data_IF_211605820109
#
_entry.id   IF_211605820109
#
_cell.length_a   1.000
_cell.length_b   1.000
_cell.length_c   1.000
_cell.angle_alpha   90.00
_cell.angle_beta   90.00
_cell.angle_gamma   90.00
#
_symmetry.space_group_name_H-M   'P 1'
#
loop_
_entity.id
_entity.type
_entity.pdbx_description
1 polymer ?
#
# COMPACT_ATOMS: atom_id res chain seq x y z
N UNK A 1 96.80 -66.52 60.15
CA UNK A 1 96.84 -65.06 59.94
C UNK A 1 96.01 -64.64 58.68
N UNK A 2 96.40 -65.73 57.30
CA UNK A 2 95.04 -65.56 56.82
C UNK A 2 93.49 -65.40 56.65
N UNK A 3 93.23 -66.53 57.80
CA UNK A 3 91.94 -66.20 58.01
C UNK A 3 91.16 -64.79 58.89
N UNK A 4 92.31 -64.37 59.39
CA UNK A 4 91.76 -63.25 59.96
C UNK A 4 92.10 -61.71 58.64
N UNK A 5 92.41 -61.75 58.01
CA UNK A 5 92.83 -60.90 56.33
C UNK A 5 91.45 -61.27 55.36
N UNK A 6 91.17 -62.33 55.50
CA UNK A 6 90.10 -62.68 54.53
C UNK A 6 88.55 -62.46 55.28
N UNK A 7 88.23 -62.70 56.61
CA UNK A 7 87.25 -62.04 57.97
C UNK A 7 87.43 -60.33 57.38
N UNK A 8 88.71 -60.12 57.57
CA UNK A 8 88.46 -58.32 57.46
C UNK A 8 88.40 -57.65 56.00
N UNK A 9 88.95 -58.63 54.55
CA UNK A 9 87.94 -58.55 53.71
C UNK A 9 86.68 -57.86 53.40
N UNK A 10 86.07 -59.26 53.74
CA UNK A 10 84.27 -59.75 53.76
C UNK A 10 83.58 -58.45 55.08
N UNK A 11 84.28 -58.48 55.76
CA UNK A 11 83.64 -56.98 56.45
C UNK A 11 83.92 -55.38 56.08
N UNK A 12 85.15 -55.25 55.19
CA UNK A 12 84.79 -54.54 54.37
C UNK A 12 83.94 -54.39 53.06
N UNK A 13 84.11 -55.72 52.43
CA UNK A 13 82.94 -55.56 51.44
C UNK A 13 81.49 -55.55 51.76
N UNK A 14 81.35 -56.23 53.04
CA UNK A 14 79.83 -56.34 53.75
C UNK A 14 79.41 -54.48 54.43
N UNK A 15 80.35 -53.65 54.79
CA UNK A 15 80.37 -52.48 54.70
C UNK A 15 80.41 -51.72 53.35
N UNK A 16 81.09 -51.58 52.54
CA UNK A 16 80.50 -51.26 51.50
C UNK A 16 78.73 -51.49 50.62
N UNK A 17 78.56 -52.60 51.06
CA UNK A 17 76.95 -52.86 50.63
C UNK A 17 76.17 -52.36 51.29
N UNK A 18 76.41 -52.41 52.42
CA UNK A 18 75.42 -52.07 52.85
C UNK A 18 74.93 -50.35 52.71
N UNK A 19 76.54 -49.50 52.39
CA UNK A 19 76.88 -48.14 52.10
C UNK A 19 76.24 -47.76 50.90
N UNK A 20 76.26 -48.90 49.73
CA UNK A 20 75.12 -48.89 48.95
C UNK A 20 74.29 -48.98 48.95
N UNK A 21 73.30 -49.62 49.58
CA UNK A 21 72.73 -49.89 49.83
C UNK A 21 71.48 -48.98 50.49
N UNK A 22 71.77 -48.43 51.04
CA UNK A 22 71.69 -47.16 52.22
C UNK A 22 71.34 -46.06 50.89
N UNK A 23 72.46 -45.64 50.32
CA UNK A 23 72.01 -44.74 49.12
C UNK A 23 71.44 -45.38 48.32
N UNK A 24 71.37 -46.47 47.62
CA UNK A 24 69.98 -46.56 46.73
C UNK A 24 68.41 -46.39 47.88
N UNK A 25 68.61 -46.96 48.83
CA UNK A 25 66.58 -46.56 50.02
C UNK A 25 67.24 -44.86 49.87
N UNK A 26 68.06 -43.90 50.16
CA UNK A 26 67.55 -42.88 49.88
C UNK A 26 66.91 -42.35 48.70
N UNK A 27 67.99 -42.92 47.78
CA UNK A 27 67.53 -42.38 46.14
C UNK A 27 65.88 -43.26 46.10
N UNK A 28 65.43 -44.01 45.98
CA UNK A 28 64.32 -44.45 46.15
C UNK A 28 63.02 -43.71 47.18
N UNK A 29 63.69 -43.24 48.06
CA UNK A 29 62.33 -42.18 49.35
C UNK A 29 62.56 -41.12 48.26
N UNK A 30 63.49 -40.61 47.64
CA UNK A 30 63.62 -39.41 46.89
C UNK A 30 62.80 -39.18 45.67
N UNK A 31 62.93 -40.65 45.15
CA UNK A 31 61.77 -40.93 43.94
C UNK A 31 60.08 -41.08 44.11
N UNK A 32 60.28 -41.37 45.62
CA UNK A 32 58.92 -42.17 46.27
C UNK A 32 58.16 -40.36 46.39
N UNK A 33 59.05 -39.78 47.27
CA UNK A 33 58.47 -38.45 47.47
C UNK A 33 57.95 -36.87 46.24
N UNK A 34 58.82 -37.58 45.31
CA UNK A 34 58.89 -37.23 43.34
C UNK A 34 57.53 -37.15 43.12
N UNK A 35 57.25 -38.61 42.79
CA UNK A 35 55.94 -39.20 42.37
C UNK A 35 54.83 -38.97 43.08
N UNK A 36 54.92 -38.81 44.56
CA UNK A 36 53.82 -38.26 45.53
C UNK A 36 53.38 -37.37 45.15
N UNK A 37 54.34 -36.12 44.73
CA UNK A 37 54.41 -34.52 44.46
C UNK A 37 53.52 -34.66 43.03
N UNK A 38 53.88 -35.67 41.94
CA UNK A 38 53.08 -35.43 41.08
C UNK A 38 52.02 -35.91 40.84
N UNK A 39 51.55 -37.20 41.41
CA UNK A 39 49.91 -37.50 41.59
C UNK A 39 49.18 -36.39 42.05
N UNK A 40 50.04 -35.83 43.68
CA UNK A 40 48.98 -34.72 44.07
C UNK A 40 48.84 -33.26 42.97
N UNK A 41 49.87 -33.22 42.30
CA UNK A 41 49.84 -31.86 41.28
C UNK A 41 48.26 -32.87 40.01
N UNK A 42 48.78 -34.36 39.64
CA UNK A 42 47.74 -34.52 38.52
C UNK A 42 46.32 -34.90 39.19
N UNK A 43 46.17 -35.32 40.06
CA UNK A 43 44.98 -34.98 40.98
C UNK A 43 44.18 -33.80 40.88
N UNK A 44 45.01 -32.58 41.31
CA UNK A 44 45.05 -31.06 41.29
C UNK A 44 44.30 -30.74 39.76
N UNK A 45 45.13 -31.11 38.82
CA UNK A 45 44.79 -30.72 37.86
C UNK A 45 43.13 -31.41 36.83
N UNK A 46 43.29 -32.41 37.29
CA UNK A 46 41.95 -33.70 37.10
C UNK A 46 41.09 -32.93 37.80
N UNK A 47 40.55 -32.31 38.76
CA UNK A 47 39.73 -31.46 39.53
C UNK A 47 39.15 -30.75 39.10
N UNK A 48 40.26 -29.79 38.33
CA UNK A 48 40.23 -28.03 37.93
C UNK A 48 39.46 -28.46 36.83
N UNK A 49 39.77 -29.96 35.61
CA UNK A 49 39.28 -30.26 34.43
C UNK A 49 38.19 -30.73 34.71
N UNK A 50 37.44 -31.40 35.37
CA UNK A 50 36.37 -31.63 36.13
C UNK A 50 35.49 -30.67 36.43
N UNK A 51 35.59 -29.63 36.90
CA UNK A 51 34.78 -27.81 36.98
C UNK A 51 34.47 -27.37 36.41
N UNK A 52 35.58 -27.61 34.88
CA UNK A 52 35.57 -27.00 34.27
C UNK A 52 34.62 -27.42 33.00
N UNK A 53 34.86 -28.84 33.14
CA UNK A 53 33.78 -29.58 31.94
C UNK A 53 32.47 -29.92 32.33
N UNK A 54 32.17 -29.24 34.31
CA UNK A 54 31.12 -29.16 34.32
C UNK A 54 30.26 -28.14 34.24
N UNK A 55 31.15 -26.87 34.61
CA UNK A 55 30.41 -25.37 33.86
C UNK A 55 30.11 -25.39 32.38
N UNK A 56 31.15 -26.38 31.98
CA UNK A 56 30.87 -26.15 29.54
C UNK A 56 29.53 -26.86 29.69
N UNK A 57 29.41 -28.15 30.43
CA UNK A 57 27.78 -28.62 30.17
C UNK A 57 26.43 -27.87 30.71
N UNK A 58 26.84 -27.17 31.97
CA UNK A 58 25.68 -26.37 32.14
C UNK A 58 25.78 -24.93 31.23
N UNK A 59 26.72 -24.46 30.86
CA UNK A 59 26.53 -23.08 30.02
C UNK A 59 26.07 -23.68 28.28
N UNK A 60 26.56 -25.21 27.83
CA UNK A 60 26.15 -25.43 26.89
C UNK A 60 24.50 -25.74 27.10
N UNK A 61 24.24 -26.33 28.25
CA UNK A 61 22.56 -26.80 28.43
C UNK A 61 21.84 -25.46 28.57
N UNK A 62 22.22 -24.31 28.70
CA UNK A 62 21.34 -23.38 28.60
C UNK A 62 21.04 -22.53 27.58
N UNK A 63 22.83 -22.34 26.60
CA UNK A 63 22.75 -22.21 25.35
C UNK A 63 22.07 -23.04 24.48
N UNK A 64 21.80 -23.92 24.85
CA UNK A 64 20.53 -24.88 23.85
C UNK A 64 19.12 -24.32 24.08
N UNK A 65 18.82 -24.29 25.63
CA UNK A 65 17.39 -24.02 26.08
C UNK A 65 17.51 -22.66 25.46
N UNK A 66 17.96 -21.56 25.53
CA UNK A 66 18.43 -20.35 24.63
C UNK A 66 17.97 -20.11 23.37
N UNK A 67 18.89 -20.78 22.30
CA UNK A 67 18.41 -21.36 20.62
C UNK A 67 17.12 -21.93 20.74
N UNK A 68 16.52 -23.05 21.75
CA UNK A 68 15.19 -23.33 21.44
C UNK A 68 14.05 -22.63 21.37
N UNK A 69 14.77 -21.12 22.31
CA UNK A 69 13.18 -20.16 22.66
C UNK A 69 12.98 -19.47 21.90
N UNK A 70 14.40 -19.40 21.18
CA UNK A 70 14.39 -17.76 20.20
C UNK A 70 14.37 -18.85 18.80
N UNK A 71 14.50 -19.70 18.53
CA UNK A 71 13.55 -20.66 17.26
C UNK A 71 11.76 -20.34 17.27
N UNK A 72 11.68 -20.95 18.36
CA UNK A 72 10.21 -20.81 18.86
C UNK A 72 9.63 -19.16 18.66
N UNK A 73 10.28 -18.46 19.21
CA UNK A 73 9.48 -16.77 19.07
C UNK A 73 9.78 -16.60 17.49
N UNK A 74 10.58 -17.63 16.91
CA UNK A 74 10.82 -16.53 15.57
C UNK A 74 9.54 -17.66 14.23
N UNK A 75 9.49 -19.07 15.10
CA UNK A 75 8.25 -19.72 14.39
C UNK A 75 6.71 -18.52 14.62
N UNK A 76 6.67 -18.12 15.60
CA UNK A 76 5.64 -17.62 15.88
C UNK A 76 5.75 -16.03 15.38
N UNK A 77 6.46 -15.67 15.48
CA UNK A 77 6.51 -13.80 14.29
C UNK A 77 6.34 -14.03 13.17
N UNK A 78 6.80 -15.78 12.38
CA UNK A 78 6.64 -15.67 11.06
C UNK A 78 5.26 -15.98 10.96
N UNK A 79 4.22 -16.71 11.90
CA UNK A 79 2.66 -17.06 12.04
C UNK A 79 2.28 -15.63 11.90
N UNK A 80 2.50 -14.79 12.61
CA UNK A 80 1.69 -13.63 12.60
C UNK A 80 2.19 -12.62 11.68
N UNK A 81 3.78 -12.86 10.86
CA UNK A 81 4.21 -11.71 9.36
C UNK A 81 2.75 -12.67 8.25
N UNK A 82 2.68 -14.00 8.80
CA UNK A 82 1.68 -14.69 7.29
C UNK A 82 0.19 -14.26 7.48
N UNK A 83 -0.22 -14.09 8.82
CA UNK A 83 -1.94 -13.82 9.11
C UNK A 83 -2.05 -12.06 8.87
N UNK A 84 -0.83 -11.36 8.99
CA UNK A 84 -0.54 -10.33 8.85
C UNK A 84 -0.90 -9.71 7.29
N UNK A 85 -0.12 -10.32 6.68
CA UNK A 85 0.20 -10.30 4.81
C UNK A 85 -1.85 -11.31 4.31
N UNK A 86 -2.03 -11.95 5.02
CA UNK A 86 -3.35 -12.22 4.88
C UNK A 86 -4.11 -11.55 4.26
N UNK A 87 -4.14 -10.92 5.86
CA UNK A 87 -5.43 -9.65 6.36
C UNK A 87 -4.85 -8.78 5.29
N UNK A 88 -3.79 -8.21 5.11
CA UNK A 88 -3.40 -6.93 4.15
C UNK A 88 -4.08 -7.25 2.91
N UNK A 89 -4.37 -8.53 1.80
CA UNK A 89 -4.31 -8.81 1.29
C UNK A 89 -5.90 -8.85 1.36
N UNK A 90 -6.55 -9.24 1.60
CA UNK A 90 -7.83 -9.61 2.15
C UNK A 90 -8.65 -8.36 1.97
N UNK A 91 -8.07 -7.03 2.54
CA UNK A 91 -8.48 -5.81 2.71
C UNK A 91 -8.56 -5.27 1.49
N UNK A 92 -7.33 -5.34 0.66
CA UNK A 92 -6.50 -4.59 -0.47
C UNK A 92 -7.98 -4.92 -1.43
N UNK A 93 -8.22 -6.74 -2.04
CA UNK A 93 -9.03 -6.50 -1.92
C UNK A 93 -10.38 -6.60 -1.92
N UNK A 94 -10.96 -6.56 -0.84
CA UNK A 94 -12.39 -5.45 -0.54
C UNK A 94 -12.30 -4.07 -0.82
N UNK A 95 -11.21 -3.55 -0.58
CA UNK A 95 -11.03 -1.93 -1.24
C UNK A 95 -11.25 -1.67 -2.43
N UNK A 96 -10.75 -2.71 -3.32
CA UNK A 96 -10.75 -2.69 -5.26
C UNK A 96 -11.76 -2.95 -5.20
N UNK A 97 -12.65 -4.20 -4.43
CA UNK A 97 -14.04 -4.35 -5.31
C UNK A 97 -15.22 -3.56 -4.31
N UNK A 98 -14.81 -2.45 -3.62
CA UNK A 98 -15.43 -1.41 -3.10
C UNK A 98 -15.56 -0.10 -4.58
N UNK A 99 -14.16 -0.07 -4.60
CA UNK A 99 -14.16 0.91 -5.91
C UNK A 99 -14.60 0.49 -7.68
N UNK A 100 -14.49 -0.89 -7.48
CA UNK A 100 -15.60 -1.65 -8.95
C UNK A 100 -16.73 -0.97 -8.99
N UNK A 101 -16.88 -1.07 -7.60
CA UNK A 101 -19.08 -1.26 -7.13
C UNK A 101 -19.23 0.16 -7.58
N UNK A 102 -18.11 0.82 -7.15
CA UNK A 102 -18.96 2.38 -7.33
C UNK A 102 -18.94 2.82 -8.62
N UNK A 103 -17.75 2.53 -9.10
CA UNK A 103 -17.23 2.44 -10.79
C UNK A 103 -18.51 2.61 -11.72
N UNK A 104 -18.72 1.03 -11.37
CA UNK A 104 -19.62 0.35 -11.82
C UNK A 104 -21.23 0.94 -11.61
N UNK A 105 -21.46 1.40 -10.85
CA UNK A 105 -22.82 2.52 -10.42
C UNK A 105 -22.82 3.43 -11.15
N UNK A 106 -22.17 4.27 -10.92
CA UNK A 106 -21.49 5.78 -11.74
C UNK A 106 -21.75 5.78 -12.85
N UNK A 107 -21.13 4.88 -13.77
CA UNK A 107 -21.38 4.44 -15.11
C UNK A 107 -23.22 3.96 -15.65
N UNK A 108 -23.60 3.20 -14.71
CA UNK A 108 -24.70 2.87 -15.15
C UNK A 108 -25.79 4.26 -14.48
N UNK A 109 -25.71 4.91 -14.02
CA UNK A 109 -26.11 6.12 -13.41
C UNK A 109 -26.10 7.04 -14.56
N UNK A 110 -25.01 7.39 -15.20
CA UNK A 110 -24.48 8.28 -16.43
C UNK A 110 -25.07 7.97 -17.38
N UNK A 111 -25.20 6.21 -17.36
CA UNK A 111 -25.65 5.29 -19.01
C UNK A 111 -27.46 6.46 -19.03
N UNK A 112 -27.92 5.37 -17.87
CA UNK A 112 -29.61 5.92 -17.56
C UNK A 112 -29.87 7.66 -18.15
N UNK A 113 -29.46 8.81 -17.13
CA UNK A 113 -29.95 9.83 -17.45
C UNK A 113 -29.24 10.24 -18.34
N UNK A 114 -28.16 9.70 -19.30
CA UNK A 114 -28.03 10.21 -21.02
C UNK A 114 -29.42 9.46 -21.23
N UNK A 115 -29.86 8.14 -21.26
CA UNK A 115 -31.12 7.61 -21.70
C UNK A 115 -32.27 8.78 -21.55
N UNK A 116 -32.72 8.87 -20.05
CA UNK A 116 -33.65 10.17 -19.75
C UNK A 116 -33.12 11.55 -21.52
N UNK A 117 -32.55 11.79 -20.69
CA UNK A 117 -31.97 12.88 -21.69
C UNK A 117 -32.43 12.57 -23.23
N UNK A 118 -31.83 11.93 -23.76
CA UNK A 118 -32.33 11.34 -25.14
C UNK A 118 -33.65 11.36 -25.17
N UNK A 119 -34.73 10.83 -24.39
CA UNK A 119 -36.28 10.24 -24.70
C UNK A 119 -36.67 12.05 -24.21
N UNK A 120 -35.96 12.55 -23.47
CA UNK A 120 -36.84 14.06 -23.07
C UNK A 120 -36.37 14.63 -24.14
N UNK A 121 -35.63 14.78 -24.97
CA UNK A 121 -35.29 15.58 -26.19
C UNK A 121 -36.44 15.22 -27.73
N UNK A 122 -36.12 13.68 -27.58
CA UNK A 122 -36.87 13.35 -28.47
C UNK A 122 -38.66 14.09 -28.20
N UNK A 123 -39.23 13.99 -27.00
CA UNK A 123 -40.28 14.62 -26.78
C UNK A 123 -40.30 16.08 -27.16
N UNK A 124 -39.76 16.56 -26.66
CA UNK A 124 -39.15 18.13 -27.44
C UNK A 124 -39.03 18.32 -28.37
N UNK A 125 -38.34 17.38 -29.22
CA UNK A 125 -38.47 17.61 -30.78
C UNK A 125 -39.91 17.61 -31.70
N UNK A 126 -40.41 16.45 -31.19
CA UNK A 126 -42.00 16.22 -31.64
C UNK A 126 -42.77 17.16 -31.44
N UNK A 127 -43.22 17.65 -30.09
CA UNK A 127 -43.55 18.99 -29.44
C UNK A 127 -43.15 20.01 -30.56
N UNK A 128 -42.06 20.27 -30.59
CA UNK A 128 -41.68 21.25 -31.99
C UNK A 128 -42.33 21.51 -33.16
N UNK A 129 -42.28 19.81 -33.91
CA UNK A 129 -42.81 19.64 -35.16
C UNK A 129 -44.19 19.85 -35.10
N UNK A 130 -45.14 19.69 -34.05
CA UNK A 130 -46.51 19.91 -33.65
C UNK A 130 -46.70 21.28 -33.80
N UNK A 131 -45.83 21.92 -32.71
CA UNK A 131 -46.50 23.29 -32.83
C UNK A 131 -46.22 24.25 -34.31
N UNK A 132 -45.10 23.69 -35.03
CA UNK A 132 -44.53 24.18 -36.06
C UNK A 132 -45.74 24.09 -37.20
N UNK A 133 -46.33 22.77 -37.52
CA UNK A 133 -46.98 22.66 -38.48
C UNK A 133 -48.15 23.24 -37.79
N UNK A 134 -48.86 23.44 -36.79
CA UNK A 134 -49.67 24.23 -36.39
C UNK A 134 -49.94 25.59 -37.08
N UNK A 135 -48.78 26.29 -36.37
CA UNK A 135 -48.34 27.20 -36.65
C UNK A 135 -47.93 27.92 -38.42
N UNK A 136 -47.64 27.17 -39.26
CA UNK A 136 -47.88 27.12 -40.48
C UNK A 136 -48.99 27.21 -41.19
N UNK A 137 -49.62 26.02 -40.26
CA UNK A 137 -51.33 25.92 -40.56
C UNK A 137 -51.80 27.90 -40.95
N UNK A 138 -51.83 28.11 -39.02
CA UNK A 138 -52.49 29.63 -39.29
C UNK A 138 -52.14 30.80 -39.88
N UNK A 139 -50.44 30.59 -40.14
CA UNK A 139 -50.13 31.17 -41.08
C UNK A 139 -50.85 31.38 -42.95
N UNK A 140 -50.99 29.95 -43.18
CA UNK A 140 -51.50 30.24 -44.35
C UNK A 140 -53.27 30.37 -44.30
N UNK A 141 -53.75 30.34 -43.02
CA UNK A 141 -54.85 31.08 -43.15
C UNK A 141 -55.41 32.05 -43.15
N UNK A 142 -54.15 32.87 -42.55
CA UNK A 142 -54.41 34.38 -42.37
C UNK A 142 -54.39 34.88 -43.83
N UNK A 143 -53.08 34.04 -44.06
CA UNK A 143 -52.64 34.71 -45.87
C UNK A 143 -53.87 34.72 -46.93
N UNK A 144 -54.50 33.62 -46.90
CA UNK A 144 -55.71 33.30 -47.50
C UNK A 144 -57.02 34.15 -47.17
N UNK A 145 -57.09 34.98 -45.71
CA UNK A 145 -57.68 35.59 -45.52
C UNK A 145 -57.51 37.12 -46.12
N UNK A 146 -56.11 37.45 -45.84
CA UNK A 146 -55.55 38.97 -46.61
C UNK A 146 -55.80 38.65 -47.98
N UNK A 147 -55.71 37.54 -48.51
CA UNK A 147 -56.07 37.87 -50.08
C UNK A 147 -57.41 38.18 -50.77
N UNK A 148 -58.13 37.62 -49.42
CA UNK A 148 -59.91 37.55 -49.64
C UNK A 148 -60.53 39.11 -49.71
N UNK A 149 -59.77 39.70 -48.54
CA UNK A 149 -59.80 41.59 -48.28
C UNK A 149 -59.12 42.17 -49.17
N UNK A 150 -58.08 41.99 -49.73
CA UNK A 150 -57.33 42.44 -50.52
C UNK A 150 -58.00 42.68 -52.03
N UNK A 151 -57.92 41.84 -52.89
CA UNK A 151 -59.27 41.44 -53.71
C UNK A 151 -60.32 42.34 -53.96
N UNK A 152 -61.35 42.37 -52.41
CA UNK A 152 -62.22 43.37 -52.32
C UNK A 152 -62.09 44.84 -52.39
N UNK A 153 -60.71 44.84 -52.08
CA UNK A 153 -59.77 46.59 -52.04
C UNK A 153 -59.77 46.71 -53.31
N UNK A 154 -60.74 47.15 -53.94
CA UNK A 154 -59.89 47.59 -55.31
C UNK A 154 -59.31 48.98 -54.88
N UNK A 155 -58.06 49.39 -55.50
CA UNK A 155 -57.44 50.81 -55.04
C UNK A 155 -58.19 51.21 -55.75
N UNK A 156 -58.98 52.13 -55.36
CA UNK A 156 -59.85 53.57 -56.32
C UNK A 156 -58.18 54.15 -56.88
N UNK A 157 -58.63 53.74 -58.32
CA UNK A 157 -57.84 54.59 -58.89
C UNK A 157 -58.17 56.14 -59.43
N UNK A 158 -58.22 56.69 -58.49
CA UNK A 158 -58.94 57.99 -58.49
C UNK A 158 -57.51 59.06 -57.90
N UNK A 159 -56.41 59.21 -58.20
CA UNK A 159 -56.02 60.63 -58.29
C UNK A 159 -56.94 61.75 -57.97
N UNK A 160 -57.70 61.57 -56.70
CA UNK A 160 -58.38 62.79 -56.07
C UNK A 160 -57.67 63.32 -55.05
N UNK A 161 -56.92 64.21 -54.82
CA UNK A 161 -57.09 65.59 -54.89
C UNK A 161 -57.70 65.73 -53.53
N UNK A 162 -57.12 66.06 -52.26
CA UNK A 162 -58.43 66.72 -51.53
C UNK A 162 -59.38 66.20 -50.75
N UNK A 163 -59.14 65.55 -49.10
CA UNK A 163 -60.14 65.55 -48.35
C UNK A 163 -61.01 66.72 -48.02
N UNK A 164 -62.44 67.27 -48.71
CA UNK A 164 -62.52 68.24 -48.13
C UNK A 164 -62.70 68.45 -46.97
N UNK A 165 -62.60 67.66 -45.96
CA UNK A 165 -62.55 68.01 -44.22
C UNK A 165 -61.17 68.02 -43.14
N UNK A 166 -60.66 67.98 -44.06
CA UNK A 166 -59.02 68.58 -43.79
C UNK A 166 -58.75 69.84 -43.35
N UNK A 167 -60.00 71.13 -43.97
CA UNK A 167 -59.81 72.41 -43.67
C UNK A 167 -60.85 73.05 -42.84
N UNK A 168 -61.82 72.37 -42.53
CA UNK A 168 -63.11 72.64 -41.13
C UNK A 168 -62.64 72.53 -39.93
N UNK A 169 -61.18 71.60 -39.70
CA UNK A 169 -60.98 71.13 -38.48
C UNK A 169 -59.29 72.08 -38.34
N UNK A 170 -58.53 71.62 -39.08
CA UNK A 170 -57.35 72.52 -38.62
C UNK A 170 -57.18 74.35 -39.22
N UNK A 171 -58.08 74.43 -40.30
CA UNK A 171 -57.75 76.38 -40.46
C UNK A 171 -56.05 76.58 -41.07
N UNK A 172 -55.73 76.04 -41.90
CA UNK A 172 -54.18 75.63 -42.23
C UNK A 172 -54.00 74.85 -42.89
N UNK A 173 -53.32 75.66 -44.01
CA UNK A 173 -52.57 74.18 -44.92
C UNK A 173 -51.60 73.66 -44.68
N UNK A 174 -50.71 72.78 -43.76
CA UNK A 174 -49.46 72.07 -43.37
C UNK A 174 -48.38 72.36 -44.28
N UNK A 175 -47.70 73.34 -44.52
CA UNK A 175 -46.30 73.70 -44.83
C UNK A 175 -45.58 72.67 -44.63
N UNK A 176 -45.02 72.17 -46.08
CA UNK A 176 -44.00 71.16 -46.06
C UNK A 176 -43.41 70.53 -44.75
N UNK A 177 -43.90 69.22 -44.23
CA UNK A 177 -43.15 68.11 -43.61
C UNK A 177 -41.39 67.70 -44.30
N UNK A 178 -40.74 67.92 -43.99
CA UNK A 178 -39.64 67.66 -44.60
C UNK A 178 -39.66 65.82 -44.40
N UNK A 179 -38.37 65.46 -45.20
CA UNK A 179 -38.47 64.00 -45.48
C UNK A 179 -37.04 64.02 -45.05
N UNK A 180 -36.81 63.48 -43.85
CA UNK A 180 -36.07 63.06 -42.86
C UNK A 180 -36.41 62.28 -41.76
N UNK A 181 -36.65 61.39 -41.53
CA UNK A 181 -36.71 59.96 -40.76
C UNK A 181 -36.07 59.23 -41.61
N UNK A 182 -34.52 59.11 -41.61
CA UNK A 182 -33.55 57.75 -41.68
C UNK A 182 -33.18 57.25 -40.19
N UNK A 183 -33.48 55.88 -39.92
CA UNK A 183 -32.61 55.06 -39.32
C UNK A 183 -31.89 55.48 -37.80
N UNK A 184 -32.31 53.77 -37.32
CA UNK A 184 -31.52 53.89 -36.10
C UNK A 184 -32.30 53.94 -35.09
N UNK A 185 -32.95 53.07 -34.60
CA UNK A 185 -33.19 52.25 -33.21
C UNK A 185 -33.13 51.22 -33.23
N UNK A 186 -31.63 50.82 -33.02
CA UNK A 186 -30.96 49.17 -32.32
C UNK A 186 -31.37 49.13 -30.89
N UNK A 187 -32.33 48.14 -30.63
CA UNK A 187 -33.09 47.55 -29.35
C UNK A 187 -31.50 46.77 -28.91
N UNK A 188 -31.52 47.42 -28.21
CA UNK A 188 -30.03 46.70 -27.16
C UNK A 188 -30.56 45.08 -26.80
N UNK A 189 -30.68 44.27 -27.26
CA UNK A 189 -31.02 42.90 -26.59
C UNK A 189 -29.16 42.87 -25.89
N UNK A 190 -29.46 42.66 -24.18
CA UNK A 190 -28.58 42.30 -23.45
C UNK A 190 -28.11 40.52 -23.58
N UNK A 191 -27.21 40.44 -23.82
CA UNK A 191 -26.77 39.22 -23.88
C UNK A 191 -26.63 38.92 -22.25
N UNK A 192 -27.53 38.25 -21.46
CA UNK A 192 -27.47 37.70 -20.36
C UNK A 192 -26.69 36.64 -20.31
N UNK A 193 -24.88 36.85 -20.35
CA UNK A 193 -24.11 36.11 -19.83
C UNK A 193 -24.66 35.33 -18.21
N UNK A 194 -25.23 34.64 -18.36
CA UNK A 194 -25.15 33.61 -17.38
C UNK A 194 -23.83 33.33 -16.71
N UNK A 195 -22.90 33.84 -15.88
CA UNK A 195 -21.58 33.44 -15.12
C UNK A 195 -22.67 32.31 -14.09
N UNK A 196 -22.04 31.02 -14.79
CA UNK A 196 -21.79 30.19 -13.57
C UNK A 196 -21.38 30.09 -12.55
N UNK A 197 -21.41 30.70 -11.67
CA UNK A 197 -20.84 30.67 -10.14
C UNK A 197 -20.72 29.35 -9.43
N UNK A 198 -20.12 29.09 -9.56
CA UNK A 198 -19.44 27.43 -9.13
C UNK A 198 -19.24 28.25 -7.65
N UNK A 199 -20.21 27.94 -6.43
CA UNK A 199 -20.68 27.98 -5.22
C UNK A 199 -20.33 26.84 -4.28
N UNK A 200 -19.46 26.47 -3.95
CA UNK A 200 -18.90 25.30 -3.14
C UNK A 200 -20.34 25.21 -2.12
N UNK A 201 -21.07 23.96 -1.79
CA UNK A 201 -21.81 23.96 -0.51
C UNK A 201 -21.04 22.78 -0.20
N UNK A 202 -20.58 23.03 1.27
CA UNK A 202 -20.25 22.17 1.95
C UNK A 202 -21.52 21.89 3.13
N UNK A 203 -22.05 20.10 2.55
CA UNK A 203 -22.93 19.96 3.55
C UNK A 203 -22.25 19.20 5.40
N UNK A 204 -22.36 20.99 6.27
CA UNK A 204 -22.35 20.01 7.54
C UNK A 204 -23.61 19.58 8.31
N UNK A 205 -23.35 18.69 8.86
CA UNK A 205 -24.21 18.36 10.45
C UNK A 205 -25.57 17.11 9.51
N UNK A 206 -25.73 15.78 10.21
CA UNK A 206 -26.12 15.12 11.14
C UNK A 206 -25.54 13.46 11.74
N UNK A 207 -24.70 13.70 12.99
CA UNK A 207 -24.44 12.76 13.55
C UNK A 207 -25.85 12.53 14.73
N UNK A 208 -26.33 11.62 14.76
CA UNK A 208 -27.16 10.80 15.53
C UNK A 208 -25.89 10.43 16.63
N UNK A 209 -25.69 10.77 17.94
CA UNK A 209 -26.17 10.13 19.31
C UNK A 209 -25.77 8.76 19.46
N UNK A 210 -25.17 8.63 20.80
CA UNK A 210 -25.18 7.68 21.94
C UNK A 210 -24.35 6.36 21.81
N UNK A 211 -23.38 5.91 22.88
CA UNK A 211 -23.32 5.68 24.40
C UNK A 211 -22.16 5.11 24.37
N UNK A 212 -22.17 5.00 25.73
CA UNK A 212 -20.89 4.17 26.71
C UNK A 212 -19.96 3.73 26.51
N UNK A 213 -18.97 4.19 27.42
CA UNK A 213 -18.33 4.06 29.07
C UNK A 213 -17.27 2.34 28.19
N UNK A 214 -16.10 2.56 29.06
CA UNK A 214 -15.22 2.16 29.94
C UNK A 214 -13.63 2.37 29.75
N UNK A 215 -13.48 2.23 31.09
CA UNK A 215 -11.78 2.53 31.79
C UNK A 215 -11.00 2.48 31.23
N UNK A 216 -9.79 3.05 31.16
CA UNK A 216 -8.25 2.39 32.09
C UNK A 216 -7.09 3.64 31.74
N UNK A 217 -6.63 4.20 32.77
CA UNK A 217 -5.21 4.50 33.22
C UNK A 217 -4.17 3.91 32.41
N UNK A 218 -3.56 5.12 32.09
CA UNK A 218 -1.64 5.26 32.48
C UNK A 218 -0.54 6.18 32.12
N UNK A 219 -0.28 7.22 32.65
CA UNK A 219 1.34 7.25 32.63
C UNK A 219 2.08 7.58 31.63
N UNK A 220 2.66 8.82 31.01
CA UNK A 220 4.01 8.87 30.92
C UNK A 220 4.26 9.64 29.20
N UNK A 221 4.42 10.62 28.46
CA UNK A 221 5.78 11.39 29.01
C UNK A 221 5.89 12.22 28.30
N UNK A 222 6.53 13.57 28.56
CA UNK A 222 7.00 14.60 27.82
C UNK A 222 7.67 14.38 26.59
N UNK A 223 7.51 15.50 25.39
CA UNK A 223 8.05 15.31 24.31
C UNK A 223 7.55 16.15 23.25
N UNK A 224 8.31 17.71 23.59
CA UNK A 224 8.43 18.72 23.06
C UNK A 224 9.11 18.40 21.40
N UNK A 225 8.64 18.74 20.59
CA UNK A 225 8.88 18.70 18.56
C UNK A 225 8.05 19.11 18.12
N UNK A 226 8.85 20.27 17.54
CA UNK A 226 8.51 21.02 16.50
C UNK A 226 9.71 20.35 14.91
N UNK A 227 8.22 20.43 14.14
CA UNK A 227 8.51 20.80 12.46
C UNK A 227 7.50 20.09 11.72
N UNK A 228 6.90 20.42 10.59
CA UNK A 228 7.12 22.13 9.87
C UNK A 228 7.55 21.66 8.59
N UNK A 229 7.21 20.73 8.11
CA UNK A 229 7.36 21.11 6.61
C UNK A 229 6.24 20.70 5.64
N UNK A 230 5.35 21.73 4.57
CA UNK A 230 4.51 21.76 3.58
C UNK A 230 5.29 20.44 2.57
N UNK A 231 4.70 19.95 1.95
CA UNK A 231 4.84 19.72 0.18
C UNK A 231 3.88 18.91 -0.16
N UNK A 232 2.94 19.56 -1.15
CA UNK A 232 1.99 19.00 -1.94
C UNK A 232 2.41 18.34 -2.95
N UNK A 233 2.63 17.66 -4.02
CA UNK A 233 2.21 17.18 -5.20
C UNK A 233 2.01 15.79 -5.48
N UNK A 234 1.22 15.83 -5.95
CA UNK A 234 0.04 14.79 -6.94
C UNK A 234 1.31 14.35 -8.51
N UNK A 235 1.51 13.03 -8.68
CA UNK A 235 1.45 12.95 -9.77
C UNK A 235 1.29 11.51 -9.85
N UNK A 236 -0.14 10.87 -10.79
CA UNK A 236 0.06 9.79 -11.15
C UNK A 236 1.21 9.19 -12.11
N UNK A 237 1.40 8.11 -12.16
CA UNK A 237 1.05 7.14 -13.45
C UNK A 237 0.64 5.48 -12.80
N UNK A 238 -0.43 5.88 -13.46
CA UNK A 238 -1.22 4.41 -13.70
C UNK A 238 -0.32 3.54 -15.32
N UNK A 239 0.23 2.60 -15.06
CA UNK A 239 0.78 1.96 -16.45
C UNK A 239 -0.06 0.47 -16.56
N UNK A 240 -0.95 0.46 -16.95
CA UNK A 240 -1.61 -0.05 -17.49
C UNK A 240 -1.08 -1.71 -18.00
N UNK A 241 -1.08 -2.96 -17.77
CA UNK A 241 -0.30 -4.16 -18.48
C UNK A 241 -1.52 -5.02 -18.28
N UNK A 242 -2.68 -5.66 -19.00
CA UNK A 242 -3.51 -6.28 -19.55
C UNK A 242 -3.13 -7.21 -20.19
N UNK A 243 -3.04 -8.61 -19.54
CA UNK A 243 -2.73 -9.38 -20.51
C UNK A 243 -3.49 -10.88 -19.71
N UNK A 244 -4.82 -10.95 -20.13
CA UNK A 244 -5.61 -12.21 -20.19
C UNK A 244 -5.70 -12.85 -21.66
N UNK A 245 -5.21 -14.36 -21.23
CA UNK A 245 -5.67 -15.66 -22.38
C UNK A 245 -5.95 -16.59 -21.94
N UNK A 246 -6.56 -17.26 -21.83
CA UNK A 246 -7.68 -17.89 -22.80
C UNK A 246 -7.39 -19.53 -21.84
N UNK A 247 -8.05 -20.30 -21.13
CA UNK A 247 -7.95 -21.67 -20.87
C UNK A 247 -8.70 -22.29 -22.23
N UNK A 248 -8.48 -23.35 -22.11
CA UNK A 248 -8.44 -25.15 -22.76
C UNK A 248 -7.59 -25.77 -23.20
N UNK A 249 -7.43 -27.41 -23.30
CA UNK A 249 -8.54 -28.37 -22.95
C UNK A 249 -7.83 -29.69 -23.19
N UNK A 250 -7.96 -30.78 -22.40
CA UNK A 250 -7.55 -32.29 -22.23
C UNK A 250 -6.57 -32.85 -23.12
N UNK A 251 -5.69 -34.09 -21.79
CA UNK A 251 -5.62 -35.11 -22.57
C UNK A 251 -4.16 -35.55 -22.40
N UNK A 252 -3.47 -36.72 -21.98
CA UNK A 252 -3.82 -37.79 -21.92
C UNK A 252 -2.55 -38.38 -21.49
N UNK A 253 -2.33 -39.46 -20.49
CA UNK A 253 -1.46 -40.42 -20.29
C UNK A 253 0.14 -40.21 -19.70
N UNK A 254 0.11 -40.95 -18.54
CA UNK A 254 1.36 -41.24 -18.07
C UNK A 254 2.11 -41.33 -16.76
N UNK A 255 1.80 -43.04 -16.26
CA UNK A 255 2.27 -43.71 -15.69
C UNK A 255 3.80 -43.77 -15.36
N UNK A 256 4.27 -42.97 -14.32
CA UNK A 256 5.75 -43.43 -13.75
C UNK A 256 6.13 -43.05 -12.08
N UNK A 257 6.61 -44.30 -11.20
CA UNK A 257 6.64 -44.27 -10.32
C UNK A 257 8.16 -44.16 -9.34
N UNK A 258 8.10 -43.32 -8.53
CA UNK A 258 8.97 -43.39 -7.26
C UNK A 258 10.18 -43.02 -8.15
N UNK A 259 11.06 -41.81 -6.63
CA UNK A 259 11.44 -41.59 -5.69
C UNK A 259 12.37 -40.35 -5.58
N UNK A 260 12.47 -40.30 -4.01
CA UNK A 260 12.82 -38.53 -3.65
C UNK A 260 14.26 -39.04 -3.57
N UNK A 261 15.58 -38.12 -4.45
CA UNK A 261 16.31 -37.90 -4.18
C UNK A 261 16.77 -36.67 -2.88
N UNK A 262 17.17 -37.02 -2.03
CA UNK A 262 17.93 -36.37 -0.84
C UNK A 262 19.17 -35.86 -1.66
N UNK A 263 18.96 -34.61 -1.45
CA UNK A 263 20.57 -34.09 -1.46
C UNK A 263 20.74 -33.08 -0.26
N UNK A 264 21.09 -33.35 0.69
CA UNK A 264 22.26 -32.89 1.65
C UNK A 264 22.83 -32.15 1.11
N UNK A 265 22.74 -30.73 1.10
CA UNK A 265 23.98 -29.50 1.42
C UNK A 265 24.76 -29.54 2.80
N UNK A 266 25.73 -30.44 2.95
CA UNK A 266 26.74 -30.34 3.69
C UNK A 266 27.78 -29.87 3.50
N UNK A 267 28.24 -28.81 3.98
CA UNK A 267 29.79 -28.58 4.20
C UNK A 267 29.86 -27.08 3.44
N UNK A 268 29.62 -25.51 4.85
CA UNK A 268 30.84 -24.71 4.33
C UNK A 268 31.10 -24.96 5.81
N UNK A 269 32.49 -25.04 6.34
CA UNK A 269 32.59 -25.09 7.90
C UNK A 269 33.76 -25.49 8.10
N UNK A 270 34.90 -25.95 6.72
CA UNK A 270 36.28 -26.08 7.11
C UNK A 270 37.25 -25.08 6.38
N UNK A 271 37.65 -24.46 6.33
CA UNK A 271 38.14 -23.60 5.69
C UNK A 271 38.85 -22.33 6.94
N UNK A 272 38.26 -22.38 8.13
CA UNK A 272 39.07 -21.14 9.22
C UNK A 272 40.33 -21.83 10.16
N UNK A 273 40.65 -23.01 10.34
CA UNK A 273 41.71 -23.91 11.26
C UNK A 273 43.05 -24.69 9.97
N UNK A 274 43.73 -23.69 9.46
CA UNK A 274 44.85 -23.59 9.11
C UNK A 274 45.75 -22.66 8.93
N UNK A 275 45.75 -21.43 9.92
CA UNK A 275 46.66 -20.16 10.05
C UNK A 275 46.95 -19.91 10.92
N UNK A 276 47.16 -20.85 12.22
CA UNK A 276 47.71 -20.30 13.63
C UNK A 276 48.90 -21.20 14.15
N UNK A 277 49.69 -22.10 13.47
CA UNK A 277 50.23 -22.77 13.93
C UNK A 277 52.04 -22.74 13.19
N UNK A 278 52.05 -21.00 12.71
CA UNK A 278 53.52 -20.68 12.47
C UNK A 278 53.50 -19.61 12.65
N UNK A 279 54.04 -18.79 13.73
CA UNK A 279 54.57 -17.88 14.77
C UNK A 279 55.07 -17.97 16.13
#
# INVERSE_FOLDING_TARGET
MEKNNELMRKGNDWSSEKQDLEGEINRMHKEQMQLKKTIDRIDRDRIQQQELCSKLQTENKELLQSTRRLEEENLDLRRDLQKLQAFKTQQEETQAARLVEVNTKQRLEAENEMEQQRSALAQAEKALQIRERSHRHRVRCLEEQDIVLSGLYKPTAAPSRYDPYYYQVTGSIPARLDRSYGASRIFNRERESGSSQRATHNPSSIIPRDGDSHQSLTEGTEGNGKSGLRSGACTSNIIHSSTSRMSALFGEHGYHESTPSERLNRSISESLIRRHLER
#
